data_IF_171917460599
#
_entry.id   IF_171917460599
#
_cell.length_a   1.000
_cell.length_b   1.000
_cell.length_c   1.000
_cell.angle_alpha   90.00
_cell.angle_beta   90.00
_cell.angle_gamma   90.00
#
_symmetry.space_group_name_H-M   'P 1'
#
loop_
_entity.id
_entity.type
_entity.pdbx_description
1 polymer ?
#
# COMPACT_ATOMS: atom_id res chain seq x y z
N UNK A 1 -2.58 19.48 -12.65
CA UNK A 1 -2.39 20.49 -11.37
C UNK A 1 -2.44 18.62 -10.35
N UNK A 2 -1.37 19.31 -9.41
CA UNK A 2 -1.45 18.58 -8.36
C UNK A 2 -1.31 19.10 -6.66
N UNK A 3 -1.59 18.88 -5.68
CA UNK A 3 -1.66 19.51 -4.71
C UNK A 3 -1.57 18.62 -3.32
N UNK A 4 -0.44 18.82 -3.29
CA UNK A 4 0.82 17.76 -2.37
C UNK A 4 0.40 18.72 -0.60
N UNK A 5 -0.67 17.61 0.36
CA UNK A 5 -1.03 17.65 1.54
C UNK A 5 -0.54 16.59 2.20
N UNK A 6 0.26 16.92 3.69
CA UNK A 6 0.60 16.75 4.94
C UNK A 6 0.41 17.24 6.07
N UNK A 7 0.19 16.58 7.16
CA UNK A 7 0.28 17.18 8.90
C UNK A 7 1.50 18.17 9.44
N UNK A 8 2.27 18.42 7.87
CA UNK A 8 3.17 19.11 8.02
C UNK A 8 3.79 19.56 6.66
N UNK A 9 2.91 21.20 6.39
CA UNK A 9 3.14 21.91 5.12
C UNK A 9 4.77 21.96 4.94
N UNK A 10 5.34 22.68 5.71
CA UNK A 10 6.58 22.36 5.28
C UNK A 10 7.29 21.39 4.41
N UNK A 11 7.04 20.70 4.95
CA UNK A 11 7.38 19.11 3.56
C UNK A 11 6.95 19.20 2.54
N UNK A 12 5.90 19.37 2.15
CA UNK A 12 5.43 19.31 0.93
C UNK A 12 5.74 20.99 0.34
N UNK A 13 5.73 21.78 0.83
CA UNK A 13 6.83 22.82 0.57
C UNK A 13 8.05 22.52 -0.13
N UNK A 14 8.96 21.93 1.04
CA UNK A 14 10.55 21.18 0.58
C UNK A 14 10.53 20.18 -0.90
N UNK A 15 8.84 19.18 -1.00
CA UNK A 15 9.27 18.63 -2.07
C UNK A 15 8.80 19.67 -3.18
N UNK A 16 8.00 20.14 -2.86
CA UNK A 16 7.63 21.16 -4.14
C UNK A 16 8.46 21.84 -4.97
N UNK A 17 9.38 22.28 -4.11
CA UNK A 17 10.97 23.26 -4.13
C UNK A 17 11.51 22.60 -4.88
N UNK A 18 12.25 20.86 -4.72
CA UNK A 18 12.71 20.43 -5.13
C UNK A 18 11.98 19.43 -6.27
N UNK A 19 11.37 19.62 -6.87
CA UNK A 19 10.00 19.70 -7.81
C UNK A 19 10.30 20.73 -9.47
N UNK A 20 11.10 21.95 -8.86
CA UNK A 20 11.08 23.29 -9.39
C UNK A 20 11.60 23.21 -10.42
N UNK A 21 11.18 23.26 -11.87
CA UNK A 21 12.15 23.75 -12.93
C UNK A 21 12.35 21.59 -13.48
N UNK A 22 12.00 20.89 -12.84
CA UNK A 22 11.64 19.49 -13.13
C UNK A 22 10.04 18.96 -13.80
N UNK A 23 9.72 19.66 -14.08
CA UNK A 23 7.92 19.15 -14.33
C UNK A 23 7.86 20.43 -14.72
N UNK A 24 6.50 20.68 -15.86
CA UNK A 24 5.32 21.41 -16.08
C UNK A 24 4.39 21.10 -15.35
N UNK A 25 3.75 20.25 -14.63
CA UNK A 25 2.73 20.18 -13.96
C UNK A 25 3.06 21.58 -12.70
N UNK A 26 1.29 22.03 -12.62
CA UNK A 26 1.36 22.82 -11.57
C UNK A 26 1.37 22.55 -10.25
N UNK A 27 2.05 22.52 -9.25
CA UNK A 27 2.01 22.17 -7.58
C UNK A 27 1.57 23.33 -6.98
N UNK A 28 0.96 22.78 -6.05
CA UNK A 28 0.24 23.07 -4.87
C UNK A 28 0.75 22.76 -3.90
N UNK A 29 0.48 23.51 -2.49
CA UNK A 29 0.91 22.50 -1.13
C UNK A 29 0.14 23.17 0.13
N UNK A 30 -0.75 22.22 0.77
CA UNK A 30 -1.46 22.18 1.99
C UNK A 30 -1.58 21.57 2.99
N UNK A 31 -1.98 21.95 4.29
CA UNK A 31 -2.28 21.58 5.49
C UNK A 31 -3.37 20.59 5.66
N UNK A 32 -3.14 19.86 6.26
CA UNK A 32 -4.49 18.46 6.92
C UNK A 32 -4.03 17.48 7.43
N UNK A 33 -4.49 17.48 8.49
CA UNK A 33 -4.63 16.24 9.37
C UNK A 33 -5.45 15.24 8.88
N UNK A 34 -5.46 14.31 8.45
CA UNK A 34 -5.75 13.26 7.32
C UNK A 34 -6.59 12.02 8.59
N UNK A 35 -6.56 12.51 10.01
CA UNK A 35 -7.20 11.25 10.54
C UNK A 35 -8.37 12.19 10.98
N UNK A 36 -8.58 13.44 10.65
CA UNK A 36 -9.94 14.48 10.84
C UNK A 36 -10.83 14.22 9.23
N UNK A 37 -11.88 14.12 9.21
CA UNK A 37 -12.25 14.05 8.20
C UNK A 37 -12.99 15.68 7.89
N UNK A 38 -13.20 15.89 8.46
CA UNK A 38 -13.88 17.79 8.45
C UNK A 38 -12.77 18.44 8.14
N UNK A 39 -11.32 18.61 8.00
CA UNK A 39 -10.19 19.26 7.80
C UNK A 39 -10.31 18.63 6.09
N UNK A 40 -10.42 17.19 6.11
CA UNK A 40 -10.30 16.93 4.45
C UNK A 40 -10.97 16.90 3.41
N UNK A 41 -12.72 16.87 4.40
CA UNK A 41 -13.48 17.86 3.55
C UNK A 41 -13.41 18.90 2.57
N UNK A 42 -12.80 20.19 3.91
CA UNK A 42 -12.60 21.33 3.32
C UNK A 42 -11.57 21.58 2.54
N UNK A 43 -10.50 20.57 2.75
CA UNK A 43 -9.50 20.84 2.17
C UNK A 43 -9.98 19.96 0.52
N UNK A 44 -10.73 19.10 0.34
CA UNK A 44 -11.60 18.53 -1.27
C UNK A 44 -11.80 19.88 -1.38
N UNK A 45 -13.12 20.34 -0.85
CA UNK A 45 -13.77 21.83 -1.76
C UNK A 45 -13.23 22.72 -1.96
N UNK A 46 -11.97 23.08 -1.30
CA UNK A 46 -11.28 23.75 -2.00
C UNK A 46 -10.25 23.51 -2.67
N UNK A 47 -10.14 22.82 -3.24
CA UNK A 47 -8.95 22.28 -4.53
C UNK A 47 -9.68 21.78 -5.44
N UNK A 48 -10.79 21.35 -5.60
CA UNK A 48 -11.76 20.83 -6.49
C UNK A 48 -11.17 19.33 -7.00
N UNK A 49 -10.53 18.39 -6.54
CA UNK A 49 -9.56 17.36 -7.04
C UNK A 49 -10.69 16.37 -7.92
N UNK A 50 -9.93 15.78 -8.62
CA UNK A 50 -11.07 14.30 -9.68
C UNK A 50 -10.56 13.18 -8.97
N UNK A 51 -9.67 13.41 -8.23
CA UNK A 51 -9.13 12.25 -7.48
C UNK A 51 -8.29 12.61 -6.16
N UNK A 52 -8.45 12.12 -5.29
CA UNK A 52 -8.05 11.82 -3.93
C UNK A 52 -6.77 11.10 -3.78
N UNK A 53 -5.56 10.54 -3.77
CA UNK A 53 -4.67 10.09 -4.08
C UNK A 53 -3.87 9.41 -2.51
N UNK A 54 -4.16 8.43 -1.37
CA UNK A 54 -3.45 8.10 -0.04
C UNK A 54 -1.88 7.67 -0.71
N UNK A 55 -1.23 8.49 -0.14
CA UNK A 55 0.03 7.66 0.08
C UNK A 55 0.71 8.01 1.00
N UNK A 56 0.14 7.92 1.77
CA UNK A 56 0.73 7.95 3.51
C UNK A 56 0.89 6.50 4.09
N UNK A 57 0.81 6.58 5.37
CA UNK A 57 0.69 5.13 6.49
C UNK A 57 -0.73 4.78 6.12
N UNK A 58 -1.28 3.46 6.18
CA UNK A 58 -2.87 3.12 5.98
C UNK A 58 -3.78 3.56 7.12
N UNK A 59 -3.02 3.61 8.20
CA UNK A 59 -3.64 4.46 9.07
C UNK A 59 -4.98 5.37 8.74
N UNK A 60 -5.22 6.50 7.77
CA UNK A 60 -6.16 7.28 7.19
C UNK A 60 -6.75 6.74 5.99
N UNK A 61 -6.50 5.34 5.43
CA UNK A 61 -7.90 5.06 4.45
C UNK A 61 -8.96 5.28 4.70
N UNK A 62 -9.39 4.48 6.16
CA UNK A 62 -10.66 4.82 6.07
C UNK A 62 -11.66 6.54 6.34
N UNK A 63 -10.66 7.03 6.97
CA UNK A 63 -11.12 8.74 7.24
C UNK A 63 -11.15 8.96 5.37
N UNK A 64 -9.76 9.13 4.88
CA UNK A 64 -9.97 9.46 3.83
C UNK A 64 -10.91 9.08 2.30
N UNK A 65 -11.24 8.11 2.82
CA UNK A 65 -13.15 7.53 1.77
C UNK A 65 -13.86 8.39 2.07
N UNK A 66 -13.97 8.06 3.38
CA UNK A 66 -15.68 9.23 4.02
C UNK A 66 -14.92 10.17 3.46
N UNK A 67 -14.38 11.10 3.85
CA UNK A 67 -14.08 12.35 2.87
C UNK A 67 -14.43 12.32 1.64
N UNK A 68 -13.67 11.60 0.77
CA UNK A 68 -14.05 11.24 -0.45
C UNK A 68 -15.78 11.08 -1.28
N UNK A 69 -16.34 9.93 -0.30
CA UNK A 69 -17.82 10.09 -0.57
C UNK A 69 -18.73 11.33 0.15
N UNK A 70 -18.43 12.11 1.25
CA UNK A 70 -19.00 12.82 1.26
C UNK A 70 -18.81 14.33 0.25
N UNK A 71 -17.91 14.17 -0.91
CA UNK A 71 -17.23 15.49 -1.42
C UNK A 71 -17.57 14.93 -2.72
N UNK A 72 -17.99 13.64 -3.29
CA UNK A 72 -18.44 12.93 -4.97
C UNK A 72 -16.67 13.28 -5.13
N UNK A 73 -16.22 12.57 -4.62
CA UNK A 73 -14.48 12.16 -5.29
C UNK A 73 -14.33 10.93 -5.47
N UNK A 74 -13.16 11.01 -6.75
CA UNK A 74 -12.42 9.08 -6.70
C UNK A 74 -11.71 9.00 -5.75
N UNK A 75 -10.97 8.41 -5.26
CA UNK A 75 -10.16 7.68 -4.00
C UNK A 75 -8.86 6.64 -4.62
N UNK A 76 -7.92 6.95 -4.54
CA UNK A 76 -7.17 5.52 -4.45
C UNK A 76 -6.04 5.55 -3.83
N UNK A 77 -5.93 4.10 -3.01
CA UNK A 77 -4.26 3.88 -2.15
C UNK A 77 -3.24 3.01 -2.59
N UNK A 78 -2.77 3.07 -1.77
CA UNK A 78 -1.22 2.19 -2.33
C UNK A 78 -1.07 1.13 -1.27
N UNK A 79 -2.15 0.59 -0.11
CA UNK A 79 -2.01 -0.62 0.91
C UNK A 79 -3.37 -0.96 1.66
N UNK A 80 -3.40 -1.84 2.33
CA UNK A 80 -4.83 -2.27 2.70
C UNK A 80 -4.78 -1.35 4.51
N UNK A 81 -5.92 -1.18 4.71
CA UNK A 81 -5.91 -0.46 6.39
C UNK A 81 -5.24 -1.58 7.47
N UNK A 82 -4.98 -0.42 8.29
CA UNK A 82 -4.68 -0.95 9.59
C UNK A 82 -5.25 -0.10 10.25
N UNK A 83 -5.50 -0.15 11.85
CA UNK A 83 -5.29 0.62 13.19
C UNK A 83 -3.99 1.44 13.24
N UNK A 84 -3.48 2.65 14.16
CA UNK A 84 -2.84 3.02 14.18
C UNK A 84 -1.86 1.84 15.42
N UNK A 85 -2.59 1.28 16.41
CA UNK A 85 -2.73 0.68 17.16
C UNK A 85 -3.28 -0.95 16.89
N UNK A 86 -2.61 -1.64 16.32
CA UNK A 86 -2.82 -2.89 15.82
C UNK A 86 -3.34 -4.14 16.89
N UNK A 87 -2.78 -3.61 18.58
CA UNK A 87 -2.83 -4.45 20.13
C UNK A 87 -4.53 -3.61 20.09
N UNK A 88 -5.37 -3.25 19.68
CA UNK A 88 -6.88 -2.75 20.16
C UNK A 88 -7.68 -4.02 20.37
N UNK A 89 -7.95 -4.66 21.36
CA UNK A 89 -8.80 -5.73 21.46
C UNK A 89 -9.73 -5.90 20.59
N UNK A 90 -10.72 -4.96 20.02
CA UNK A 90 -11.96 -4.35 19.15
C UNK A 90 -11.51 -5.31 17.81
N UNK A 91 -10.24 -4.49 17.26
CA UNK A 91 -10.08 -4.68 16.27
C UNK A 91 -9.37 -6.23 15.94
N UNK A 92 -8.13 -6.45 17.15
CA UNK A 92 -7.89 -7.58 17.32
C UNK A 92 -8.59 -8.65 16.74
N UNK A 93 -10.21 -9.22 18.00
CA UNK A 93 -10.82 -10.15 17.34
C UNK A 93 -11.50 -10.04 16.43
N UNK A 94 -11.73 -9.29 15.36
CA UNK A 94 -12.38 -8.86 14.14
C UNK A 94 -11.44 -9.80 12.92
N UNK A 95 -9.90 -9.10 13.64
CA UNK A 95 -9.12 -9.75 13.02
C UNK A 95 -8.38 -10.90 12.77
N UNK A 96 -8.48 -11.95 13.89
CA UNK A 96 -7.89 -12.58 14.14
C UNK A 96 -8.82 -13.39 13.33
N UNK A 97 -10.10 -13.49 13.90
CA UNK A 97 -11.46 -14.59 13.13
C UNK A 97 -10.84 -14.60 11.61
N UNK A 98 -10.87 -13.34 11.13
CA UNK A 98 -10.86 -13.42 9.88
C UNK A 98 -9.66 -14.11 9.38
N UNK A 99 -7.91 -13.76 9.76
CA UNK A 99 -7.05 -14.76 9.21
C UNK A 99 -7.55 -16.35 9.64
N UNK A 100 -7.89 -16.72 10.83
CA UNK A 100 -9.03 -18.44 10.83
C UNK A 100 -9.81 -18.56 9.45
N UNK A 101 -10.40 -17.64 9.11
CA UNK A 101 -11.52 -18.15 8.42
C UNK A 101 -10.45 -18.24 6.83
N UNK A 102 -9.54 -17.40 6.65
CA UNK A 102 -8.82 -17.29 5.72
C UNK A 102 -7.74 -18.21 5.40
N UNK A 103 -7.26 -19.07 6.67
CA UNK A 103 -6.26 -20.21 6.67
C UNK A 103 -4.66 -19.30 7.17
N UNK A 104 -4.42 -18.29 7.20
CA UNK A 104 -3.46 -17.17 7.82
C UNK A 104 -3.13 -17.13 9.15
N UNK A 105 -1.95 -16.89 9.94
CA UNK A 105 -1.42 -16.36 10.91
C UNK A 105 -1.73 -14.96 10.81
N UNK A 106 -1.38 -14.77 9.46
CA UNK A 106 -1.23 -12.68 9.44
C UNK A 106 -1.59 -12.84 7.79
N UNK A 107 -2.95 -12.10 7.78
CA UNK A 107 -3.55 -11.80 6.41
C UNK A 107 -3.80 -10.29 6.27
N UNK A 108 -3.19 -9.83 5.37
CA UNK A 108 -3.60 -8.49 4.73
C UNK A 108 -5.28 -7.96 4.45
N UNK A 109 -5.62 -7.48 5.30
CA UNK A 109 -7.58 -7.68 5.38
C UNK A 109 -7.93 -5.78 4.28
N UNK A 110 -8.48 -6.48 3.40
CA UNK A 110 -9.03 -5.09 2.51
C UNK A 110 -10.60 -5.34 3.24
N UNK A 111 -11.13 -6.08 3.63
CA UNK A 111 -12.33 -6.37 3.64
C UNK A 111 -12.78 -5.05 4.80
N UNK A 112 -12.36 -3.80 5.26
CA UNK A 112 -12.55 -2.92 6.12
C UNK A 112 -12.61 -1.64 4.31
N UNK A 113 -11.90 -2.20 3.55
CA UNK A 113 -12.32 -1.00 2.39
C UNK A 113 -13.10 -1.32 1.51
N UNK A 114 -13.12 -2.32 1.43
CA UNK A 114 -14.35 -3.48 0.20
C UNK A 114 -15.56 -3.43 0.81
N UNK A 115 -15.90 -2.91 2.53
CA UNK A 115 -17.17 -2.56 2.99
C UNK A 115 -18.14 -1.08 2.75
N UNK A 116 -16.78 -0.27 2.04
CA UNK A 116 -17.15 0.97 1.19
C UNK A 116 -17.71 0.82 -0.16
N UNK A 117 -17.69 -0.26 -0.54
CA UNK A 117 -18.12 -0.88 -1.96
C UNK A 117 -19.59 0.20 -3.06
N UNK A 118 -20.15 -0.60 -1.51
CA UNK A 118 -21.90 -0.14 -2.40
C UNK A 118 -22.10 1.48 -2.08
N UNK A 119 -21.09 1.80 -1.15
CA UNK A 119 -21.11 3.59 -1.34
C UNK A 119 -20.90 4.14 -2.19
N UNK A 120 -19.76 4.29 -3.01
CA UNK A 120 -18.89 4.43 -4.10
C UNK A 120 -19.68 4.03 -5.15
N UNK A 121 -20.20 2.81 -5.52
CA UNK A 121 -20.82 2.42 -6.72
C UNK A 121 -22.32 3.03 -6.96
N UNK A 122 -23.11 3.69 -5.45
CA UNK A 122 -24.42 4.65 -5.33
C UNK A 122 -24.18 5.76 -6.06
N UNK A 123 -22.43 6.14 -5.38
CA UNK A 123 -21.90 7.34 -5.46
C UNK A 123 -21.58 7.54 -7.09
N UNK A 124 -21.58 7.03 -8.06
CA UNK A 124 -20.86 6.73 -9.03
C UNK A 124 -19.35 6.82 -9.07
N UNK A 125 -18.84 6.63 -8.05
CA UNK A 125 -17.30 6.79 -7.88
C UNK A 125 -16.41 5.81 -7.73
N UNK A 126 -15.17 6.01 -7.96
CA UNK A 126 -14.44 4.60 -8.31
C UNK A 126 -13.23 5.15 -6.86
N UNK A 127 -13.08 3.64 -6.64
CA UNK A 127 -12.06 3.48 -5.11
C UNK A 127 -11.09 2.60 -5.72
N UNK A 128 -9.76 2.90 -5.91
CA UNK A 128 -8.96 2.02 -6.81
C UNK A 128 -8.14 1.47 -5.58
N UNK A 129 -7.42 0.36 -4.67
CA UNK A 129 -7.63 -0.25 -3.86
C UNK A 129 -6.46 -1.11 -4.00
N UNK A 130 -4.49 -0.69 -3.02
CA UNK A 130 -3.75 -1.58 -2.80
C UNK A 130 -2.79 -1.20 -4.25
N UNK A 131 -3.17 0.05 -5.05
CA UNK A 131 -2.69 0.45 -6.12
C UNK A 131 -0.90 1.17 -6.07
N UNK A 132 -0.12 0.26 -5.33
CA UNK A 132 0.91 0.99 -4.88
C UNK A 132 2.35 0.30 -6.40
N UNK A 133 3.29 -0.27 -5.66
CA UNK A 133 4.46 -0.88 -6.66
C UNK A 133 4.01 -2.34 -6.08
N UNK A 134 4.13 -2.49 -4.84
CA UNK A 134 3.91 -3.96 -4.07
C UNK A 134 2.80 -3.75 -2.55
N UNK A 135 1.59 -4.14 -3.08
CA UNK A 135 0.67 -4.39 -4.16
C UNK A 135 0.68 -3.25 -5.19
N UNK A 136 0.40 -3.56 -6.46
CA UNK A 136 -0.45 -2.82 -7.67
C UNK A 136 0.26 -3.24 -8.85
N UNK A 137 1.78 -2.76 -8.93
CA UNK A 137 2.59 -2.86 -9.70
C UNK A 137 2.81 -4.59 -10.61
N UNK A 138 2.93 -4.93 -9.59
CA UNK A 138 3.53 -7.04 -9.90
C UNK A 138 2.26 -7.45 -9.95
N UNK A 139 0.68 -7.24 -9.56
CA UNK A 139 0.06 -7.68 -10.02
C UNK A 139 0.02 -6.92 -11.68
N UNK A 140 -0.29 -5.52 -12.18
CA UNK A 140 -0.16 -5.82 -13.38
C UNK A 140 0.91 -6.63 -14.43
N UNK A 141 2.33 -6.72 -14.11
CA UNK A 141 2.49 -7.20 -14.77
C UNK A 141 2.64 -8.72 -14.96
N UNK A 142 1.97 -9.16 -13.61
CA UNK A 142 1.52 -10.76 -13.24
C UNK A 142 0.43 -10.79 -14.82
N UNK A 143 -0.44 -10.30 -15.00
CA UNK A 143 -1.32 -9.89 -15.21
C UNK A 143 -1.04 -9.75 -17.27
N UNK A 144 -0.14 -8.63 -17.24
CA UNK A 144 0.20 -8.22 -18.82
C UNK A 144 1.18 -9.67 -19.10
N UNK A 145 1.69 -10.32 -18.41
CA UNK A 145 2.58 -11.71 -18.61
C UNK A 145 1.47 -12.49 -19.03
N UNK A 146 0.67 -12.84 -17.90
CA UNK A 146 -1.07 -13.75 -18.88
C UNK A 146 -1.07 -13.42 -19.78
N UNK A 147 -1.89 -11.91 -20.21
CA UNK A 147 -2.27 -11.78 -21.09
C UNK A 147 -1.44 -12.00 -22.77
N UNK A 148 -0.42 -11.76 -22.60
CA UNK A 148 0.61 -11.40 -23.81
C UNK A 148 1.59 -12.05 -24.06
N UNK A 149 2.61 -12.51 -22.99
CA UNK A 149 3.69 -13.43 -22.75
C UNK A 149 3.81 -14.65 -22.66
N UNK A 150 2.82 -15.04 -22.22
CA UNK A 150 2.94 -16.65 -22.23
C UNK A 150 1.52 -17.62 -22.50
N UNK A 151 1.74 -18.81 -22.68
CA UNK A 151 0.17 -19.40 -23.19
C UNK A 151 -0.23 -20.25 -21.84
N UNK A 152 0.67 -20.46 -20.94
CA UNK A 152 0.61 -20.94 -19.20
C UNK A 152 1.43 -20.33 -18.66
N UNK A 153 1.40 -20.19 -17.36
CA UNK A 153 2.07 -19.96 -16.32
C UNK A 153 2.06 -20.94 -14.90
N UNK A 154 3.43 -21.51 -15.11
CA UNK A 154 3.12 -22.34 -14.01
C UNK A 154 4.07 -22.31 -12.67
N UNK A 155 4.69 -20.75 -12.64
CA UNK A 155 4.72 -20.23 -11.79
C UNK A 155 5.07 -18.77 -11.65
N UNK A 156 4.66 -17.99 -10.66
CA UNK A 156 4.84 -16.93 -10.55
C UNK A 156 5.94 -16.48 -9.29
N UNK A 157 6.74 -15.79 -9.23
CA UNK A 157 7.85 -15.17 -8.00
C UNK A 157 8.39 -14.19 -8.19
N UNK A 158 8.09 -13.50 -7.27
CA UNK A 158 8.26 -11.72 -7.36
C UNK A 158 9.19 -11.45 -6.26
N UNK A 159 10.09 -11.39 -6.83
CA UNK A 159 11.34 -10.91 -5.70
C UNK A 159 11.82 -9.34 -6.33
N UNK A 160 11.71 -7.99 -5.11
CA UNK A 160 12.47 -7.04 -4.63
C UNK A 160 13.16 -6.99 -4.09
N UNK A 161 13.78 -5.82 -3.92
CA UNK A 161 15.18 -5.21 -3.56
C UNK A 161 15.43 -3.82 -3.47
N UNK A 162 16.02 -3.30 -2.11
CA UNK A 162 16.44 -1.97 -2.24
C UNK A 162 17.66 -1.85 -3.03
N UNK A 163 17.75 -1.15 -3.86
CA UNK A 163 19.23 -0.94 -5.34
C UNK A 163 19.67 0.33 -4.61
N UNK A 164 19.29 1.15 -3.70
CA UNK A 164 19.63 2.37 -3.06
C UNK A 164 20.88 2.34 -2.01
N UNK A 165 21.55 3.43 -2.21
CA UNK A 165 22.80 3.75 -1.03
C UNK A 165 21.84 5.15 0.13
N UNK A 166 21.78 4.99 1.30
CA UNK A 166 21.17 5.84 2.43
C UNK A 166 22.91 6.21 2.83
N UNK A 167 24.19 5.91 2.60
CA UNK A 167 25.05 6.17 3.25
C UNK A 167 25.36 5.34 4.89
N UNK A 168 24.34 4.75 5.53
CA UNK A 168 24.48 3.92 6.26
C UNK A 168 24.39 2.53 6.35
N UNK A 169 24.95 1.67 7.11
CA UNK A 169 25.06 0.14 7.41
C UNK A 169 23.70 -0.26 7.05
N UNK A 170 22.86 -0.03 7.74
CA UNK A 170 21.26 -0.18 7.57
C UNK A 170 20.40 0.72 7.84
N UNK A 171 20.24 1.01 6.85
CA UNK A 171 18.63 1.88 6.36
C UNK A 171 17.56 1.37 5.53
N UNK A 172 16.37 1.67 5.87
CA UNK A 172 15.04 1.71 5.20
C UNK A 172 14.57 2.75 4.99
N UNK A 173 14.14 2.37 3.48
CA UNK A 173 12.93 3.59 3.05
C UNK A 173 11.22 3.92 3.44
N UNK A 174 11.04 3.19 4.35
CA UNK A 174 10.04 2.64 4.53
C UNK A 174 9.45 2.81 6.21
N UNK A 175 8.40 2.34 6.66
CA UNK A 175 8.18 2.76 8.52
C UNK A 175 8.30 1.59 8.94
N UNK A 176 9.78 1.48 9.46
CA UNK A 176 10.63 0.67 10.49
C UNK A 176 9.48 -0.47 10.99
N UNK A 177 8.54 0.21 11.71
CA UNK A 177 7.61 -0.97 12.44
C UNK A 177 6.54 -1.70 11.61
N UNK A 178 6.33 -1.27 10.69
CA UNK A 178 5.52 -2.04 9.38
C UNK A 178 6.92 -3.03 8.71
N UNK A 179 8.12 -2.53 8.53
CA UNK A 179 8.93 -3.57 8.26
C UNK A 179 9.40 -4.75 8.77
N UNK A 180 9.65 -4.54 10.34
CA UNK A 180 9.50 -5.30 11.80
C UNK A 180 8.60 -6.40 11.50
N UNK A 181 7.67 -6.29 10.97
CA UNK A 181 6.21 -6.84 11.34
C UNK A 181 6.07 -8.02 10.37
N UNK A 182 6.37 -7.54 9.32
CA UNK A 182 6.74 -8.43 7.87
C UNK A 182 7.23 -9.44 7.90
N UNK A 183 8.47 -8.61 8.52
CA UNK A 183 9.78 -10.08 8.84
C UNK A 183 9.97 -10.81 10.02
N UNK A 184 9.10 -10.32 10.65
CA UNK A 184 8.52 -11.45 11.80
C UNK A 184 7.28 -11.80 12.17
N UNK A 185 6.66 -11.98 10.59
CA UNK A 185 5.16 -12.53 10.85
C UNK A 185 6.03 -13.90 9.57
N UNK A 186 4.92 -15.04 9.67
CA UNK A 186 4.91 -16.34 8.98
C UNK A 186 4.97 -16.14 7.41
N UNK A 187 6.30 -16.74 7.21
CA UNK A 187 5.99 -16.23 5.23
C UNK A 187 5.19 -17.04 4.40
N UNK A 188 4.28 -16.91 3.76
CA UNK A 188 3.30 -17.76 2.78
C UNK A 188 3.60 -18.43 1.22
N UNK A 189 3.19 -18.79 0.31
CA UNK A 189 3.25 -19.03 -0.60
C UNK A 189 2.08 -19.97 -0.96
N UNK A 190 1.74 -20.15 -2.86
CA UNK A 190 0.56 -21.43 -3.00
C UNK A 190 1.29 -22.39 -3.81
N UNK A 191 1.24 -23.21 -3.18
CA UNK A 191 1.65 -24.75 -3.86
C UNK A 191 0.26 -25.61 -4.23
N UNK A 192 0.47 -26.21 -5.56
CA UNK A 192 -0.38 -27.46 -5.45
C UNK A 192 -2.06 -27.22 -5.20
N UNK A 193 -2.33 -25.88 -5.07
CA UNK A 193 -3.69 -25.33 -5.03
C UNK A 193 -4.03 -25.30 -3.73
N UNK A 194 -3.33 -24.69 -2.69
CA UNK A 194 -3.35 -24.39 -1.20
C UNK A 194 -2.27 -23.74 -0.73
N UNK A 195 -2.49 -22.70 -0.07
CA UNK A 195 -1.85 -21.96 1.03
C UNK A 195 -0.60 -22.94 1.67
N UNK A 196 0.21 -22.32 1.58
CA UNK A 196 1.50 -23.36 2.73
C UNK A 196 1.74 -22.13 3.04
N UNK A 197 2.09 -22.10 4.31
CA UNK A 197 2.56 -21.00 5.76
C UNK A 197 4.04 -21.73 6.42
N UNK A 198 4.93 -20.76 6.38
CA UNK A 198 5.92 -20.67 7.08
C UNK A 198 6.61 -20.13 8.22
N UNK A 199 7.97 -20.66 9.05
CA UNK A 199 8.40 -20.06 9.96
C UNK A 199 8.93 -18.54 9.48
N UNK A 200 8.56 -17.24 10.12
CA UNK A 200 9.33 -16.27 9.65
C UNK A 200 10.89 -16.58 8.82
N UNK A 201 11.24 -15.75 7.99
CA UNK A 201 12.69 -15.74 7.00
C UNK A 201 13.12 -17.48 7.23
N UNK A 202 12.29 -18.09 7.13
CA UNK A 202 12.96 -19.48 6.80
C UNK A 202 13.16 -19.99 5.90
N UNK A 203 13.35 -19.78 4.88
CA UNK A 203 13.29 -19.70 3.30
C UNK A 203 14.30 -18.95 2.97
N UNK A 204 15.64 -19.19 2.42
CA UNK A 204 16.33 -17.99 2.10
C UNK A 204 17.30 -18.29 0.56
N UNK A 205 17.33 -17.67 -0.14
CA UNK A 205 17.94 -17.66 -1.65
C UNK A 205 18.98 -16.76 -1.16
N UNK A 206 20.00 -16.82 -2.61
CA UNK A 206 20.70 -15.52 -3.44
C UNK A 206 20.33 -15.55 -4.82
N UNK A 207 19.98 -14.25 -4.97
CA UNK A 207 19.83 -13.80 -6.22
C UNK A 207 20.21 -12.45 -6.45
N UNK A 208 20.89 -12.28 -7.60
CA UNK A 208 21.74 -11.48 -8.47
C UNK A 208 20.80 -10.46 -9.09
N UNK A 209 20.40 -9.02 -8.72
CA UNK A 209 20.15 -8.84 -9.70
C UNK A 209 20.54 -7.85 -10.34
N UNK A 210 20.26 -7.32 -11.53
CA UNK A 210 21.01 -6.76 -13.11
C UNK A 210 20.92 -5.49 -12.15
N UNK A 211 22.40 -5.00 -12.36
CA UNK A 211 22.92 -3.71 -11.55
C UNK A 211 22.92 -3.22 -10.57
N UNK A 212 22.44 -4.04 -9.74
CA UNK A 212 22.23 -3.90 -7.82
C UNK A 212 23.24 -5.03 -7.66
N UNK A 213 23.17 -6.26 -8.26
CA UNK A 213 24.49 -7.25 -7.44
C UNK A 213 23.84 -8.01 -6.73
N UNK A 214 24.28 -8.91 -6.16
CA UNK A 214 23.66 -10.02 -5.25
C UNK A 214 22.83 -9.80 -4.11
N UNK A 215 21.84 -10.22 -3.88
CA UNK A 215 21.58 -9.92 -2.31
C UNK A 215 20.56 -11.35 -1.76
N UNK A 216 20.55 -11.11 -0.55
CA UNK A 216 19.79 -12.32 -0.13
C UNK A 216 18.47 -11.70 0.09
N UNK A 217 17.65 -13.06 -0.41
CA UNK A 217 16.22 -12.96 -0.62
C UNK A 217 15.46 -13.87 0.33
N UNK A 218 14.40 -13.35 1.05
CA UNK A 218 13.90 -14.26 2.26
C UNK A 218 12.55 -14.27 1.64
N UNK A 219 11.51 -15.58 1.48
CA UNK A 219 10.41 -15.21 1.14
C UNK A 219 9.61 -15.10 2.38
N UNK A 220 8.62 -14.15 2.36
CA UNK A 220 7.51 -13.14 3.37
C UNK A 220 6.20 -13.36 2.95
N UNK A 221 5.36 -12.91 3.68
CA UNK A 221 3.92 -13.00 3.46
C UNK A 221 3.83 -11.66 3.08
N UNK A 222 3.19 -11.33 2.12
CA UNK A 222 2.95 -9.93 1.73
C UNK A 222 1.87 -9.41 0.37
N UNK A 223 1.31 -8.93 0.57
CA UNK A 223 -0.08 -7.92 0.00
C UNK A 223 -0.21 -8.49 -1.50
N UNK A 224 0.72 -8.59 -2.40
CA UNK A 224 0.62 -8.81 -3.79
C UNK A 224 0.47 -10.33 -4.02
N UNK A 225 0.36 -11.42 -2.43
CA UNK A 225 0.09 -12.60 -3.08
C UNK A 225 -1.50 -12.91 -2.88
N UNK A 226 -2.16 -11.88 -2.20
CA UNK A 226 -3.69 -12.06 -1.94
C UNK A 226 -4.96 -11.61 -2.56
#
# INVERSE_FOLDING_TARGET
>A
EICIASRTKSKCDDLKKKLEGKTATKITTEQVDADKVEELVALIKKVQPDLVMNIALPYQDLTIMDACLECGVNYMDTANYEPEDISDPEWRKVYDKRCKEEGFSAYFDYTWQWAYKEKFEKAGLTALLGSGFDPGVTQAYCAYAQKHLFDQIDTIDILDCNGGDHGYPFATNFNPEINLREVSAPGSYWENGHWVEIPAMSIKREYNFDQVGEKDMYLLHHEEIE
#
